data_IF_194108784468
#
_entry.id   IF_194108784468
#
_cell.length_a   1.000
_cell.length_b   1.000
_cell.length_c   1.000
_cell.angle_alpha   90.00
_cell.angle_beta   90.00
_cell.angle_gamma   90.00
#
_symmetry.space_group_name_H-M   'P 1'
#
loop_
_entity.id
_entity.type
_entity.pdbx_description
1 polymer ?
#
# COMPACT_ATOMS: atom_id res chain seq x y z
N UNK A 1 -3.17 23.45 -13.73
CA UNK A 1 -3.42 22.02 -12.73
C UNK A 1 -2.33 20.61 -13.15
N UNK A 2 -1.87 20.21 -14.40
CA UNK A 2 -0.40 19.50 -14.78
C UNK A 2 0.44 19.89 -14.02
N UNK A 3 0.97 21.13 -14.19
CA UNK A 3 2.57 21.98 -13.51
C UNK A 3 2.15 22.08 -12.03
N UNK A 4 1.12 22.31 -11.60
CA UNK A 4 0.69 22.65 -10.30
C UNK A 4 0.72 21.28 -9.13
N UNK A 5 0.55 19.93 -10.29
CA UNK A 5 0.79 18.95 -9.33
C UNK A 5 2.47 18.37 -9.95
N UNK A 6 2.82 19.11 -10.48
CA UNK A 6 4.19 19.06 -10.67
C UNK A 6 4.89 19.06 -9.32
N UNK A 7 4.74 20.74 -9.40
CA UNK A 7 5.29 21.76 -8.42
C UNK A 7 4.72 21.29 -6.37
N UNK A 8 3.24 20.71 -6.27
CA UNK A 8 3.02 20.20 -5.54
C UNK A 8 3.88 18.97 -4.58
N UNK A 9 4.25 18.32 -5.97
CA UNK A 9 4.86 16.60 -5.29
C UNK A 9 6.54 17.17 -5.62
N UNK A 10 7.01 18.20 -6.20
CA UNK A 10 8.10 18.90 -6.25
C UNK A 10 8.51 19.26 -4.91
N UNK A 11 7.43 19.97 -4.17
CA UNK A 11 7.56 20.32 -2.58
C UNK A 11 7.46 19.98 -1.93
N UNK A 12 5.78 18.70 -1.47
CA UNK A 12 5.94 17.51 -1.02
C UNK A 12 7.30 16.63 -1.10
N UNK A 13 7.79 16.44 -1.91
CA UNK A 13 9.03 15.50 -2.36
C UNK A 13 10.38 16.52 -3.07
N UNK A 14 10.24 17.46 -1.68
CA UNK A 14 11.75 17.50 -1.15
C UNK A 14 12.17 16.24 -0.55
N UNK A 15 13.26 15.50 -1.38
CA UNK A 15 13.62 14.20 -0.67
C UNK A 15 14.28 14.97 0.45
N UNK A 16 13.67 14.55 1.98
CA UNK A 16 14.45 14.90 2.89
C UNK A 16 16.01 14.57 3.21
N UNK A 17 16.69 14.78 2.41
CA UNK A 17 18.31 15.56 2.11
C UNK A 17 18.63 15.91 3.67
N UNK A 18 19.32 15.27 4.34
CA UNK A 18 19.94 15.92 5.30
C UNK A 18 20.90 16.82 4.90
N UNK A 19 20.74 17.91 5.27
CA UNK A 19 21.74 18.95 4.94
C UNK A 19 22.89 19.07 5.60
N UNK A 20 23.96 18.73 5.31
CA UNK A 20 25.38 18.35 5.99
C UNK A 20 25.43 19.16 6.84
N UNK A 21 25.05 19.41 8.40
CA UNK A 21 25.42 20.46 9.38
C UNK A 21 26.72 20.97 9.07
N UNK A 22 27.64 22.25 8.61
CA UNK A 22 28.68 22.45 8.34
C UNK A 22 29.44 22.76 9.93
N UNK A 23 30.19 21.19 9.98
CA UNK A 23 30.85 21.20 11.09
C UNK A 23 31.93 22.17 11.46
N UNK A 24 30.99 23.81 11.35
CA UNK A 24 32.07 24.66 12.00
C UNK A 24 32.06 25.32 13.30
N UNK A 25 31.27 23.94 13.97
CA UNK A 25 31.33 24.24 15.82
C UNK A 25 32.45 23.68 16.03
N UNK A 26 33.23 24.01 17.13
CA UNK A 26 34.66 23.67 17.20
C UNK A 26 34.25 22.93 18.84
N UNK A 27 35.11 21.13 18.39
CA UNK A 27 34.97 20.09 19.26
C UNK A 27 34.53 20.22 20.32
N UNK A 28 33.33 19.62 20.57
CA UNK A 28 32.67 19.41 22.04
C UNK A 28 34.27 18.42 22.93
N UNK A 29 34.54 19.03 23.28
CA UNK A 29 35.61 18.52 24.50
C UNK A 29 35.40 16.86 25.34
N UNK A 30 35.68 16.17 24.71
CA UNK A 30 35.33 14.89 25.47
C UNK A 30 34.83 15.04 26.91
N UNK A 31 33.92 14.89 27.35
CA UNK A 31 32.96 14.71 28.37
C UNK A 31 32.99 13.56 29.08
N UNK A 32 33.98 12.84 29.10
CA UNK A 32 34.13 11.15 29.67
C UNK A 32 34.30 11.74 31.25
N UNK A 33 33.34 11.38 32.18
CA UNK A 33 33.73 10.66 32.95
C UNK A 33 32.05 11.11 34.06
N UNK A 34 31.57 10.22 34.16
CA UNK A 34 30.90 9.79 35.71
C UNK A 34 30.08 10.79 36.60
N UNK A 35 28.57 10.87 36.80
CA UNK A 35 28.08 10.80 38.05
C UNK A 35 27.13 10.47 37.98
N UNK A 36 26.31 9.26 38.85
CA UNK A 36 25.47 8.53 39.35
C UNK A 36 24.54 9.71 39.72
N UNK A 37 23.09 9.62 38.75
CA UNK A 37 22.06 9.92 39.92
C UNK A 37 20.70 8.93 39.49
N UNK A 38 20.61 8.20 40.32
CA UNK A 38 18.91 7.84 40.10
C UNK A 38 17.88 8.93 40.12
N UNK A 39 16.98 9.04 38.94
CA UNK A 39 16.03 10.24 39.54
C UNK A 39 15.15 9.22 38.55
N UNK A 40 14.12 8.34 39.46
CA UNK A 40 12.80 7.35 39.67
C UNK A 40 12.19 8.16 38.90
N UNK A 41 11.27 8.54 37.61
CA UNK A 41 10.10 8.93 37.18
C UNK A 41 9.65 7.65 36.79
N UNK A 42 8.86 6.58 37.38
CA UNK A 42 7.66 5.80 37.34
C UNK A 42 6.50 6.48 36.23
N UNK A 43 6.77 6.66 34.89
CA UNK A 43 5.72 6.51 34.10
C UNK A 43 5.72 5.21 33.33
N UNK A 44 5.10 4.10 34.24
CA UNK A 44 4.77 2.95 33.08
C UNK A 44 3.69 3.03 32.11
N UNK A 45 4.45 3.43 30.68
CA UNK A 45 4.36 3.16 29.40
C UNK A 45 5.24 1.79 29.24
N UNK A 46 4.97 0.73 29.30
CA UNK A 46 4.77 -0.60 28.73
C UNK A 46 4.32 -0.29 26.90
N UNK A 47 5.27 0.34 26.34
CA UNK A 47 5.04 0.50 24.98
C UNK A 47 5.74 -0.90 24.48
N UNK A 48 5.39 -2.12 24.26
CA UNK A 48 6.06 -3.27 23.61
C UNK A 48 5.03 -2.49 22.17
N UNK A 49 6.24 -2.20 21.18
CA UNK A 49 6.21 -1.99 20.09
C UNK A 49 7.26 -2.63 19.05
N UNK A 50 7.41 -3.92 19.39
CA UNK A 50 8.15 -4.78 18.52
C UNK A 50 7.41 -5.65 17.94
N UNK A 51 5.79 -5.54 18.06
CA UNK A 51 5.14 -6.66 17.32
C UNK A 51 4.99 -6.80 15.60
N UNK A 52 5.90 -7.88 15.49
CA UNK A 52 5.61 -8.42 14.18
C UNK A 52 4.30 -8.29 14.08
N UNK A 53 3.90 -7.84 12.83
CA UNK A 53 2.22 -8.25 12.49
C UNK A 53 1.93 -9.89 12.49
N UNK A 54 2.17 -11.05 13.35
CA UNK A 54 1.01 -11.72 13.69
C UNK A 54 -0.18 -10.63 13.98
N UNK A 55 -0.72 -11.38 12.61
CA UNK A 55 -2.50 -11.32 12.93
C UNK A 55 -3.40 -12.50 13.19
N UNK A 56 -3.01 -12.52 14.48
CA UNK A 56 -3.90 -12.75 15.30
C UNK A 56 -5.52 -12.38 15.15
N UNK A 57 -6.09 -12.39 14.14
CA UNK A 57 -7.60 -12.41 13.91
C UNK A 57 -8.22 -13.58 15.28
N UNK A 58 -7.95 -13.39 16.40
CA UNK A 58 -9.30 -14.05 17.05
C UNK A 58 -10.80 -13.35 16.17
N UNK A 59 -10.80 -14.10 14.83
CA UNK A 59 -12.40 -14.32 15.01
C UNK A 59 -12.64 -15.45 15.33
N UNK A 60 -14.13 -15.73 15.91
CA UNK A 60 -14.72 -17.26 16.41
C UNK A 60 -14.00 -17.95 15.62
N UNK A 61 -13.24 -19.15 15.75
CA UNK A 61 -12.87 -20.24 15.00
C UNK A 61 -14.90 -20.90 14.63
N UNK A 62 -15.22 -20.32 14.15
CA UNK A 62 -16.59 -21.28 13.42
C UNK A 62 -16.32 -21.96 12.65
N UNK A 63 -15.83 -23.68 13.56
CA UNK A 63 -15.56 -24.43 13.22
C UNK A 63 -16.16 -24.96 12.04
N UNK A 64 -15.49 -25.31 10.87
CA UNK A 64 -15.74 -26.04 9.37
C UNK A 64 -15.89 -27.36 9.59
N UNK A 65 -16.90 -27.26 10.37
CA UNK A 65 -17.37 -28.81 9.98
C UNK A 65 -17.32 -29.12 8.31
N UNK A 66 -16.87 -29.59 7.71
CA UNK A 66 -16.84 -30.28 6.59
C UNK A 66 -18.31 -30.87 6.94
N UNK A 67 -19.13 -30.45 6.13
CA UNK A 67 -21.08 -30.66 5.88
C UNK A 67 -20.36 -32.08 4.90
N UNK A 68 -20.48 -33.03 5.61
CA UNK A 68 -20.51 -34.56 4.88
C UNK A 68 -21.58 -34.02 3.92
N UNK A 69 -21.10 -34.13 2.48
CA UNK A 69 -22.10 -34.39 1.90
C UNK A 69 -23.01 -36.11 1.36
N UNK A 70 -24.01 -36.47 2.08
CA UNK A 70 -24.62 -37.00 2.35
C UNK A 70 -25.33 -37.45 0.80
N UNK A 71 -24.28 -37.86 0.32
CA UNK A 71 -24.29 -39.16 -1.18
C UNK A 71 -26.30 -39.52 -0.70
N UNK A 72 -26.99 -39.42 -1.01
CA UNK A 72 -28.42 -40.02 -1.10
C UNK A 72 -27.99 -40.79 -2.68
N UNK A 73 -28.07 -42.37 -1.64
CA UNK A 73 -27.93 -43.27 -2.56
C UNK A 73 -29.03 -43.17 -3.49
N UNK A 74 -29.17 -42.99 -4.91
CA UNK A 74 -30.16 -43.00 -5.46
C UNK A 74 -30.82 -44.43 -5.79
N UNK A 75 -31.96 -44.56 -5.53
CA UNK A 75 -32.49 -45.93 -5.67
C UNK A 75 -32.61 -46.61 -7.16
N UNK A 76 -32.32 -47.26 -7.35
CA UNK A 76 -32.27 -47.99 -8.82
C UNK A 76 -33.75 -48.39 -8.88
N UNK A 77 -34.36 -47.72 -9.71
CA UNK A 77 -35.46 -48.13 -9.99
C UNK A 77 -35.65 -49.80 -11.35
N UNK A 78 -35.41 -50.04 -11.62
CA UNK A 78 -35.92 -51.37 -12.90
C UNK A 78 -36.28 -50.99 -13.54
N UNK A 79 -35.78 -50.63 -15.33
CA UNK A 79 -36.38 -50.88 -16.27
C UNK A 79 -37.76 -51.33 -16.45
N UNK A 80 -38.61 -50.55 -17.26
CA UNK A 80 -39.67 -51.20 -18.32
C UNK A 80 -39.66 -50.36 -19.35
N UNK A 81 -39.39 -50.62 -20.75
CA UNK A 81 -39.62 -50.10 -22.31
C UNK A 81 -41.39 -49.62 -22.35
N UNK A 82 -41.49 -48.54 -23.43
CA UNK A 82 -43.29 -48.40 -23.96
C UNK A 82 -43.85 -47.39 -23.72
N UNK A 83 -44.18 -46.09 -24.30
CA UNK A 83 -45.19 -45.84 -24.70
C UNK A 83 -44.55 -43.98 -25.13
N UNK A 84 -45.16 -44.38 -26.34
CA UNK A 84 -45.46 -42.74 -27.25
C UNK A 84 -44.94 -41.59 -26.26
N UNK A 85 -44.16 -40.96 -26.72
CA UNK A 85 -43.96 -39.58 -25.74
C UNK A 85 -44.78 -38.68 -26.78
N UNK A 86 -45.42 -37.33 -26.42
CA UNK A 86 -46.46 -36.36 -27.23
C UNK A 86 -45.33 -36.04 -27.86
N UNK A 87 -45.04 -35.24 -28.75
CA UNK A 87 -44.18 -34.28 -30.14
C UNK A 87 -44.36 -32.90 -28.73
N UNK A 88 -44.16 -33.15 -28.32
CA UNK A 88 -44.18 -31.53 -27.39
C UNK A 88 -43.06 -30.40 -28.41
N UNK A 89 -43.87 -29.73 -29.80
CA UNK A 89 -43.78 -28.66 -30.19
C UNK A 89 -43.48 -27.81 -29.82
N UNK A 90 -42.03 -27.41 -29.35
CA UNK A 90 -41.54 -26.24 -28.85
C UNK A 90 -41.14 -24.90 -29.73
N UNK A 91 -42.77 -24.51 -29.14
CA UNK A 91 -42.99 -23.35 -29.60
C UNK A 91 -42.01 -22.22 -29.63
N UNK A 92 -40.85 -22.02 -29.70
CA UNK A 92 -39.70 -21.23 -30.29
C UNK A 92 -40.45 -19.89 -30.27
N UNK A 93 -40.49 -18.99 -29.08
CA UNK A 93 -41.49 -17.83 -29.00
C UNK A 93 -40.40 -17.28 -30.42
N UNK A 94 -41.53 -16.60 -31.34
CA UNK A 94 -41.32 -15.19 -31.73
C UNK A 94 -40.42 -14.73 -31.30
N UNK A 95 -38.83 -14.25 -32.16
CA UNK A 95 -38.33 -13.28 -31.41
C UNK A 95 -38.95 -12.00 -31.66
N UNK A 96 -39.04 -11.85 -30.46
CA UNK A 96 -39.11 -9.88 -30.37
C UNK A 96 -37.61 -9.35 -30.91
N UNK A 97 -37.33 -8.52 -31.19
CA UNK A 97 -36.16 -7.77 -31.62
C UNK A 97 -35.76 -8.01 -30.02
N UNK A 98 -34.29 -8.50 -29.67
CA UNK A 98 -33.87 -8.57 -28.45
C UNK A 98 -33.20 -6.71 -28.39
N UNK A 99 -34.42 -6.23 -27.29
CA UNK A 99 -33.89 -4.46 -27.45
C UNK A 99 -32.76 -4.72 -27.10
N UNK A 100 -31.53 -3.74 -27.82
CA UNK A 100 -29.88 -4.22 -27.54
C UNK A 100 -29.44 -3.48 -26.28
N UNK A 101 -29.52 -4.47 -25.47
CA UNK A 101 -29.44 -4.42 -24.29
C UNK A 101 -28.22 -3.54 -24.58
N UNK A 102 -27.93 -2.12 -23.80
CA UNK A 102 -27.16 -1.05 -23.42
C UNK A 102 -26.03 -2.13 -22.89
N UNK A 103 -24.84 -1.73 -23.97
CA UNK A 103 -23.53 -2.64 -23.43
C UNK A 103 -23.12 -1.83 -22.69
N UNK A 104 -23.24 -1.86 -21.61
CA UNK A 104 -23.01 -1.70 -20.14
C UNK A 104 -21.53 -2.87 -20.13
N UNK A 105 -20.96 -2.45 -20.67
CA UNK A 105 -19.47 -3.15 -21.00
C UNK A 105 -18.95 -2.23 -19.78
N UNK A 106 -19.58 -2.23 -18.95
CA UNK A 106 -18.67 -1.00 -17.44
C UNK A 106 -17.18 -1.83 -17.83
N UNK A 107 -16.07 -0.82 -18.17
CA UNK A 107 -14.88 -0.48 -17.96
C UNK A 107 -14.21 -1.79 -16.95
N UNK A 108 -14.58 -3.20 -17.31
CA UNK A 108 -13.55 -3.63 -16.42
C UNK A 108 -12.71 -4.39 -16.26
N UNK A 109 -12.10 -3.63 -15.45
CA UNK A 109 -10.41 -3.28 -15.40
C UNK A 109 -9.94 -4.96 -15.37
N UNK A 110 -9.15 -5.20 -16.57
CA UNK A 110 -8.11 -6.50 -16.41
C UNK A 110 -7.83 -6.95 -15.08
N UNK A 111 -7.85 -7.95 -14.85
CA UNK A 111 -7.27 -8.93 -13.83
C UNK A 111 -5.59 -8.29 -13.69
N UNK A 112 -5.30 -8.30 -14.41
CA UNK A 112 -3.66 -7.87 -15.28
C UNK A 112 -3.03 -6.84 -14.51
N UNK A 113 -3.91 -5.92 -15.11
CA UNK A 113 -3.34 -3.91 -14.34
C UNK A 113 -3.37 -3.75 -13.03
N UNK A 114 -4.66 -4.53 -12.66
CA UNK A 114 -5.34 -4.98 -11.07
C UNK A 114 -4.30 -5.29 -10.30
N UNK A 115 -3.40 -6.72 -10.24
CA UNK A 115 -2.19 -7.40 -9.72
C UNK A 115 -0.95 -6.12 -10.16
N UNK A 116 -0.45 -5.76 -11.07
CA UNK A 116 0.24 -4.33 -11.47
C UNK A 116 -0.04 -3.30 -10.64
N UNK A 117 -1.46 -2.90 -10.19
CA UNK A 117 -1.48 -1.73 -9.59
C UNK A 117 -1.30 -1.87 -7.93
N UNK A 118 -1.45 -3.18 -7.32
CA UNK A 118 -1.47 -3.83 -6.44
C UNK A 118 0.37 -4.11 -6.14
N UNK A 119 0.80 -3.86 -6.98
CA UNK A 119 2.22 -4.51 -7.09
C UNK A 119 3.14 -3.23 -7.06
N UNK A 120 3.01 -2.37 -7.78
CA UNK A 120 3.33 -0.79 -7.52
C UNK A 120 3.09 -0.17 -6.62
N UNK A 121 1.88 -0.40 -5.72
CA UNK A 121 1.42 0.31 -4.39
C UNK A 121 2.46 -0.28 -3.47
N UNK A 122 2.50 -1.60 -3.18
CA UNK A 122 3.16 -2.39 -1.92
C UNK A 122 4.74 -2.05 -2.33
N UNK A 123 5.39 -1.73 -3.38
CA UNK A 123 6.63 -1.20 -4.22
C UNK A 123 6.98 0.03 -3.55
N UNK A 124 5.74 1.06 -3.76
CA UNK A 124 5.85 2.29 -3.59
C UNK A 124 6.33 2.80 -2.17
N UNK A 125 5.12 1.82 -1.35
CA UNK A 125 5.15 1.97 0.13
C UNK A 125 6.35 1.58 0.90
N UNK A 126 7.01 0.26 0.23
CA UNK A 126 8.46 -0.27 1.22
C UNK A 126 9.21 0.88 1.15
N UNK A 127 9.09 1.41 -0.68
CA UNK A 127 10.11 2.61 -0.97
C UNK A 127 10.18 3.63 -0.05
N UNK A 128 9.08 3.97 0.05
CA UNK A 128 8.33 5.25 1.63
C UNK A 128 8.79 5.09 2.97
N UNK A 129 9.14 3.28 3.08
CA UNK A 129 9.24 2.44 4.66
C UNK A 129 10.69 3.33 4.51
N UNK A 130 11.34 1.98 3.84
CA UNK A 130 12.64 2.75 3.69
C UNK A 130 13.46 3.89 4.05
N UNK A 131 12.70 4.49 3.17
CA UNK A 131 13.15 6.02 3.10
C UNK A 131 13.31 6.79 4.63
N UNK A 132 11.91 6.59 5.15
CA UNK A 132 11.53 6.73 6.47
C UNK A 132 12.78 6.28 7.49
N UNK A 133 12.81 4.87 7.48
CA UNK A 133 14.00 4.19 8.47
C UNK A 133 15.31 4.72 8.46
N UNK A 134 15.67 5.05 6.80
CA UNK A 134 17.11 5.55 6.95
C UNK A 134 17.42 6.84 7.15
N UNK A 135 16.01 7.85 7.33
CA UNK A 135 16.59 9.00 8.11
C UNK A 135 16.38 8.94 9.33
N UNK A 136 15.42 7.91 9.71
CA UNK A 136 15.80 7.98 11.49
C UNK A 136 16.97 7.35 12.15
N UNK A 137 17.34 6.69 11.03
CA UNK A 137 18.65 6.04 11.09
C UNK A 137 19.97 7.88 10.66
N UNK A 138 19.74 8.45 9.77
CA UNK A 138 20.65 9.12 9.51
C UNK A 138 20.90 10.34 10.98
N UNK A 139 19.26 10.43 11.49
CA UNK A 139 19.22 11.77 12.59
C UNK A 139 19.47 10.95 14.16
N UNK A 140 19.28 9.57 14.28
CA UNK A 140 19.63 8.92 15.17
C UNK A 140 21.25 8.83 15.47
N UNK A 141 22.01 9.10 14.47
CA UNK A 141 23.82 8.66 14.20
C UNK A 141 24.20 10.56 14.25
N UNK A 142 23.01 11.64 14.66
CA UNK A 142 23.83 12.88 14.65
C UNK A 142 24.29 13.21 13.39
N UNK A 143 23.97 12.57 11.99
CA UNK A 143 24.60 12.82 10.64
C UNK A 143 23.89 13.97 9.91
N UNK A 144 22.68 14.39 10.67
CA UNK A 144 22.10 15.33 10.07
C UNK A 144 20.68 15.51 10.71
N UNK A 145 19.64 16.60 9.85
CA UNK A 145 18.32 17.05 10.40
C UNK A 145 17.31 17.14 9.64
N UNK A 146 16.09 16.45 9.73
CA UNK A 146 14.99 16.28 9.02
C UNK A 146 15.02 18.08 8.51
N UNK A 147 15.34 17.88 7.02
CA UNK A 147 15.22 18.65 5.89
C UNK A 147 13.65 19.63 5.85
N UNK A 148 12.98 18.51 5.80
CA UNK A 148 11.14 18.56 5.30
C UNK A 148 10.84 19.28 6.75
N UNK A 149 9.95 20.64 6.91
CA UNK A 149 9.33 21.12 8.14
C UNK A 149 8.22 20.60 8.42
N UNK A 150 7.62 19.73 7.27
CA UNK A 150 6.30 19.44 8.22
C UNK A 150 6.65 18.04 8.70
N UNK A 151 7.64 17.35 8.55
CA UNK A 151 7.80 16.10 8.78
C UNK A 151 8.80 16.13 9.95
N UNK A 152 9.65 17.14 10.41
CA UNK A 152 10.16 17.76 11.53
C UNK A 152 9.96 17.72 12.72
N UNK A 153 8.12 17.76 13.31
CA UNK A 153 7.87 17.56 14.13
C UNK A 153 7.92 15.85 14.44
N UNK A 154 7.78 14.97 13.85
CA UNK A 154 7.30 14.03 13.79
C UNK A 154 8.97 13.22 13.67
N UNK A 155 10.20 13.74 13.46
CA UNK A 155 11.54 12.81 12.86
C UNK A 155 11.76 11.83 14.48
N UNK A 156 11.48 12.30 15.51
CA UNK A 156 11.52 11.97 16.67
C UNK A 156 10.60 10.72 17.30
N UNK A 157 9.29 10.28 16.50
CA UNK A 157 7.86 9.76 17.10
C UNK A 157 8.01 8.64 15.80
N UNK A 158 7.31 7.62 16.45
CA UNK A 158 6.94 6.31 15.07
C UNK A 158 6.01 7.13 13.86
N UNK A 159 5.35 7.76 14.58
CA UNK A 159 4.69 9.05 13.73
C UNK A 159 4.87 9.34 12.38
N UNK A 160 7.04 9.46 11.97
CA UNK A 160 7.23 9.71 10.64
C UNK A 160 6.68 8.27 10.18
N UNK A 161 6.96 7.65 10.33
CA UNK A 161 6.20 6.38 9.31
C UNK A 161 4.86 6.50 9.11
N UNK A 162 3.99 6.79 9.66
CA UNK A 162 2.32 7.30 9.22
C UNK A 162 1.88 8.68 8.15
N UNK A 163 3.26 9.44 8.73
CA UNK A 163 2.95 10.94 8.18
C UNK A 163 3.77 10.47 6.45
N UNK A 164 4.62 9.27 6.19
CA UNK A 164 5.80 9.06 4.47
C UNK A 164 4.37 8.62 4.38
N UNK A 165 4.03 7.07 4.60
CA UNK A 165 2.81 7.38 3.87
C UNK A 165 1.75 7.47 3.23
N UNK A 166 1.45 9.14 3.59
CA UNK A 166 0.36 9.54 2.79
C UNK A 166 0.57 10.17 1.38
N UNK A 167 2.06 10.45 1.00
CA UNK A 167 2.84 10.46 -0.25
C UNK A 167 2.05 9.06 -0.78
N UNK A 168 2.79 8.10 -0.69
CA UNK A 168 2.65 7.10 -1.61
C UNK A 168 0.69 6.44 -2.02
N UNK A 169 0.11 6.52 -0.66
CA UNK A 169 -1.62 6.95 -0.58
C UNK A 169 -1.86 7.59 -1.70
N UNK A 170 -1.78 8.71 -1.55
CA UNK A 170 -2.43 10.02 -2.38
C UNK A 170 -2.15 9.21 -3.88
N UNK A 171 -0.51 9.26 -4.09
CA UNK A 171 -0.11 8.67 -5.40
C UNK A 171 -0.55 7.41 -5.94
N UNK A 172 -1.51 6.62 -5.37
CA UNK A 172 -2.23 5.11 -5.60
C UNK A 172 -3.22 5.71 -5.80
N UNK A 173 -4.03 6.55 -4.82
CA UNK A 173 -5.61 7.04 -5.64
C UNK A 173 -5.45 7.63 -6.70
N UNK A 174 -4.35 8.34 -7.51
CA UNK A 174 -3.84 8.90 -8.64
C UNK A 174 -3.49 8.10 -9.53
N UNK A 175 -3.14 7.03 -9.24
CA UNK A 175 -2.84 5.87 -10.39
C UNK A 175 -4.07 5.22 -10.69
N UNK A 176 -4.90 5.17 -9.66
CA UNK A 176 -6.52 4.01 -9.49
C UNK A 176 -7.14 5.27 -10.32
N UNK A 177 -7.50 6.36 -10.13
CA UNK A 177 -7.82 7.44 -10.79
C UNK A 177 -7.58 7.50 -12.42
N UNK A 178 -6.94 7.33 -12.59
CA UNK A 178 -5.87 7.84 -14.26
C UNK A 178 -6.27 6.22 -14.93
N UNK A 179 -6.28 4.91 -13.98
CA UNK A 179 -6.78 3.88 -14.77
C UNK A 179 -8.16 3.77 -15.11
N UNK A 180 -9.03 4.70 -14.07
CA UNK A 180 -10.51 4.86 -14.74
C UNK A 180 -10.94 5.72 -15.94
N UNK A 181 -9.99 6.70 -16.03
CA UNK A 181 -10.45 8.00 -16.76
C UNK A 181 -10.60 7.81 -18.36
N UNK A 182 -11.08 8.21 -18.65
CA UNK A 182 -12.14 7.75 -20.08
C UNK A 182 -10.92 8.40 -21.26
N UNK A 183 -10.30 9.19 -20.95
CA UNK A 183 -8.65 9.62 -21.88
C UNK A 183 -7.91 8.58 -22.34
N UNK A 184 -7.57 8.02 -23.17
CA UNK A 184 -7.06 7.09 -23.52
C UNK A 184 -4.92 7.35 -22.80
N UNK A 185 -4.69 8.00 -23.27
CA UNK A 185 -3.54 8.77 -22.82
C UNK A 185 -3.18 8.67 -21.41
N UNK A 186 -4.19 9.42 -20.61
CA UNK A 186 -4.03 9.27 -18.87
C UNK A 186 -4.03 8.30 -18.93
N UNK A 187 -5.01 7.34 -19.38
CA UNK A 187 -4.71 5.45 -18.86
C UNK A 187 -3.50 4.74 -19.15
N UNK A 188 -2.80 5.23 -20.21
CA UNK A 188 -1.39 4.66 -20.28
C UNK A 188 -0.01 5.34 -19.38
N UNK A 189 -0.40 6.39 -19.15
CA UNK A 189 0.54 7.20 -17.86
C UNK A 189 -0.21 6.72 -16.84
N UNK A 190 -0.96 5.71 -16.15
CA UNK A 190 -1.63 5.63 -14.78
C UNK A 190 -0.74 5.14 -14.25
N UNK A 191 1.07 4.35 -14.19
CA UNK A 191 1.79 4.01 -13.50
C UNK A 191 3.13 5.07 -13.00
N UNK A 192 3.04 6.35 -13.88
CA UNK A 192 4.04 7.28 -14.07
C UNK A 192 4.06 8.08 -12.38
N UNK A 193 2.77 7.94 -11.77
CA UNK A 193 3.00 8.76 -10.30
C UNK A 193 3.31 8.03 -9.24
N UNK A 194 3.21 6.68 -9.08
CA UNK A 194 3.66 5.54 -8.22
C UNK A 194 5.15 5.67 -8.59
N UNK A 195 5.87 5.13 -9.75
CA UNK A 195 7.16 4.92 -10.08
C UNK A 195 7.83 5.68 -9.66
N UNK A 196 7.58 7.04 -10.44
CA UNK A 196 8.45 8.23 -9.87
C UNK A 196 8.46 8.46 -8.89
N UNK A 197 7.39 8.54 -7.33
CA UNK A 197 7.61 8.20 -6.29
C UNK A 197 8.37 7.54 -5.38
N UNK A 198 8.10 6.31 -5.97
CA UNK A 198 9.16 4.97 -5.62
C UNK A 198 10.43 4.88 -5.88
N UNK A 199 10.75 5.37 -7.13
CA UNK A 199 12.60 5.83 -7.27
C UNK A 199 12.93 7.21 -6.75
N UNK A 200 12.00 8.27 -6.33
CA UNK A 200 12.71 9.14 -5.58
C UNK A 200 13.05 9.12 -3.83
N UNK A 201 11.67 8.28 -3.43
CA UNK A 201 12.01 7.43 -2.24
C UNK A 201 13.36 6.65 -2.01
N UNK A 202 13.57 5.62 -2.79
CA UNK A 202 15.05 4.89 -3.16
C UNK A 202 16.33 5.42 -2.98
N UNK A 203 15.50 6.92 -4.41
CA UNK A 203 17.35 7.71 -3.92
C UNK A 203 17.54 8.35 -2.57
N UNK A 204 16.42 8.92 -2.20
CA UNK A 204 16.79 9.84 -0.74
C UNK A 204 17.48 8.42 0.36
N UNK A 205 16.08 7.42 0.17
CA UNK A 205 16.95 6.44 1.29
C UNK A 205 18.62 5.79 1.34
N UNK A 206 18.82 5.53 -0.43
CA UNK A 206 20.11 5.36 -0.35
C UNK A 206 21.24 6.51 0.06
N UNK A 207 20.68 7.73 -0.52
CA UNK A 207 21.44 8.79 0.07
C UNK A 207 21.51 9.01 1.65
N UNK A 208 20.87 8.66 2.68
CA UNK A 208 20.64 8.59 3.91
C UNK A 208 21.48 7.43 4.41
N UNK A 209 21.40 6.32 3.93
CA UNK A 209 22.28 5.17 4.61
C UNK A 209 23.87 5.77 3.68
N UNK A 210 24.46 6.12 2.75
CA UNK A 210 26.20 6.58 2.85
C UNK A 210 25.97 7.73 3.84
N UNK A 211 25.06 8.45 4.46
CA UNK A 211 25.65 9.87 5.26
C UNK A 211 25.66 9.19 6.62
N UNK A 212 25.68 7.90 7.00
CA UNK A 212 25.81 7.43 8.30
C UNK A 212 27.27 5.86 7.86
N UNK A 213 27.74 5.73 6.67
CA UNK A 213 28.66 5.22 6.70
C UNK A 213 29.94 6.11 7.35
#
# INVERSE_FOLDING_TARGET
MVLDLVLFVSFLAQPGCAIPVASDSPSPVARRSGENAPLSVEADAKSDAASSAEVNSGAPVLGYAPGEFARTPAAAVPTEPSALAPIVVRNKPLGLPEAPRPALGGWRESSTRRREWYGLAVAAHGAATFDAWSTRRAINAGAGTESNPLLRPFANSGALYAATQVCPAFMDFFGRRMMRSPNPWIRKMWWVPQSAGMAMSLAAGVHNVRLVQ
#
